data_IF_779523535089
#
_entry.id   IF_779523535089
#
_cell.length_a   1.000
_cell.length_b   1.000
_cell.length_c   1.000
_cell.angle_alpha   90.00
_cell.angle_beta   90.00
_cell.angle_gamma   90.00
#
_symmetry.space_group_name_H-M   'P 1'
#
loop_
_entity.id
_entity.type
_entity.pdbx_description
1 polymer ?
2 non-polymer ?
#
# COMPACT_ATOMS: atom_id res chain seq x y z
N UNK A 1 15.14 -15.06 3.80
CA UNK A 1 13.70 -15.32 3.96
C UNK A 1 12.86 -14.13 3.50
N UNK A 2 13.48 -12.93 3.49
CA UNK A 2 12.84 -11.66 3.10
C UNK A 2 11.80 -11.20 4.13
N UNK A 3 11.24 -10.04 3.89
CA UNK A 3 10.25 -9.46 4.73
C UNK A 3 9.11 -8.95 3.83
N UNK A 4 7.99 -9.63 3.86
CA UNK A 4 6.87 -9.26 3.02
C UNK A 4 5.79 -8.57 3.84
N UNK A 5 4.92 -7.86 3.17
CA UNK A 5 3.87 -7.13 3.82
C UNK A 5 2.68 -8.02 3.98
N UNK A 6 2.15 -8.06 5.16
CA UNK A 6 0.96 -8.81 5.41
C UNK A 6 -0.25 -7.90 5.20
N UNK A 7 -1.42 -8.35 5.56
CA UNK A 7 -2.59 -7.53 5.43
C UNK A 7 -2.60 -6.39 6.45
N UNK A 8 -1.92 -6.61 7.55
CA UNK A 8 -1.83 -5.62 8.61
C UNK A 8 -0.87 -4.52 8.23
N UNK A 9 0.27 -4.92 7.67
CA UNK A 9 1.34 -3.97 7.27
C UNK A 9 0.83 -2.94 6.30
N UNK A 10 0.21 -3.40 5.22
CA UNK A 10 -0.28 -2.50 4.21
C UNK A 10 -1.47 -1.69 4.74
N UNK A 11 -2.30 -2.33 5.56
CA UNK A 11 -3.48 -1.68 6.15
C UNK A 11 -3.05 -0.44 6.92
N UNK A 12 -1.99 -0.59 7.72
CA UNK A 12 -1.47 0.49 8.53
C UNK A 12 -1.06 1.65 7.68
N UNK A 13 -0.41 1.37 6.56
CA UNK A 13 0.05 2.41 5.65
C UNK A 13 -1.13 3.26 5.16
N UNK A 14 -2.17 2.61 4.65
CA UNK A 14 -3.38 3.29 4.20
C UNK A 14 -4.02 4.11 5.34
N UNK A 15 -4.23 3.45 6.48
CA UNK A 15 -4.86 4.08 7.65
C UNK A 15 -4.06 5.29 8.11
N UNK A 16 -2.78 5.10 8.38
CA UNK A 16 -1.91 6.16 8.88
C UNK A 16 -1.82 7.33 7.91
N UNK A 17 -1.79 7.04 6.62
CA UNK A 17 -1.66 8.08 5.63
C UNK A 17 -2.98 8.88 5.53
N UNK A 18 -4.11 8.21 5.66
CA UNK A 18 -5.41 8.88 5.58
C UNK A 18 -5.69 9.65 6.86
N UNK A 19 -5.22 9.13 7.96
CA UNK A 19 -5.40 9.77 9.20
C UNK A 19 -5.42 8.76 10.30
N UNK A 20 -6.60 8.33 10.65
CA UNK A 20 -6.80 7.36 11.68
C UNK A 20 -8.21 6.81 11.59
N UNK A 21 -8.36 5.70 10.86
CA UNK A 21 -9.64 4.99 10.67
C UNK A 21 -10.80 5.93 10.31
N UNK A 22 -10.56 6.78 9.32
CA UNK A 22 -11.51 7.82 8.87
C UNK A 22 -12.58 7.25 7.94
N UNK A 23 -12.98 6.03 8.20
CA UNK A 23 -13.92 5.38 7.33
C UNK A 23 -13.20 4.39 6.47
N UNK A 24 -11.91 4.48 6.52
CA UNK A 24 -11.00 3.65 5.81
C UNK A 24 -10.89 2.32 6.54
N UNK A 25 -11.77 1.40 6.25
CA UNK A 25 -11.78 0.11 6.89
C UNK A 25 -11.16 -0.91 6.01
N UNK A 26 -9.95 -1.27 6.34
CA UNK A 26 -9.22 -2.26 5.59
C UNK A 26 -9.08 -3.50 6.45
N UNK A 27 -9.93 -3.56 7.46
CA UNK A 27 -10.01 -4.64 8.40
C UNK A 27 -10.23 -5.98 7.71
N UNK A 28 -9.34 -6.90 8.00
CA UNK A 28 -9.36 -8.18 7.37
C UNK A 28 -8.64 -8.13 6.04
N UNK A 29 -9.30 -8.59 5.02
CA UNK A 29 -8.77 -8.58 3.68
C UNK A 29 -9.34 -7.37 2.97
N UNK A 30 -8.52 -6.71 2.22
CA UNK A 30 -8.94 -5.53 1.51
C UNK A 30 -8.36 -5.52 0.11
N UNK A 31 -7.98 -6.68 -0.36
CA UNK A 31 -7.34 -6.80 -1.65
C UNK A 31 -8.33 -6.72 -2.79
N UNK A 32 -9.55 -7.10 -2.51
CA UNK A 32 -10.57 -7.20 -3.54
C UNK A 32 -11.40 -5.91 -3.56
N UNK A 33 -10.86 -4.89 -2.93
CA UNK A 33 -11.45 -3.58 -2.90
C UNK A 33 -10.83 -2.75 -4.00
N UNK A 34 -11.22 -1.50 -4.11
CA UNK A 34 -10.69 -0.60 -5.13
C UNK A 34 -10.37 0.70 -4.44
N UNK A 35 -9.40 1.44 -4.92
CA UNK A 35 -9.02 2.69 -4.29
C UNK A 35 -10.06 3.77 -4.42
N UNK A 36 -10.68 3.88 -5.57
CA UNK A 36 -11.76 4.85 -5.73
C UNK A 36 -12.91 4.46 -4.80
N UNK A 37 -13.11 3.16 -4.66
CA UNK A 37 -14.14 2.58 -3.80
C UNK A 37 -13.91 2.91 -2.33
N UNK A 38 -12.65 3.13 -1.95
CA UNK A 38 -12.33 3.48 -0.58
C UNK A 38 -11.92 4.95 -0.44
N UNK A 39 -12.13 5.72 -1.50
CA UNK A 39 -11.89 7.16 -1.48
C UNK A 39 -10.42 7.54 -1.45
N UNK A 40 -9.65 6.91 -2.27
CA UNK A 40 -8.23 7.19 -2.34
C UNK A 40 -7.84 7.75 -3.68
N UNK A 41 -6.93 8.69 -3.65
CA UNK A 41 -6.31 9.21 -4.85
C UNK A 41 -4.94 8.61 -4.92
N UNK A 42 -4.27 8.77 -6.03
CA UNK A 42 -2.91 8.27 -6.18
C UNK A 42 -1.97 9.03 -5.25
N UNK A 43 -2.35 10.28 -4.95
CA UNK A 43 -1.59 11.15 -4.08
C UNK A 43 -1.37 10.49 -2.71
N UNK A 44 -2.41 9.88 -2.19
CA UNK A 44 -2.34 9.20 -0.91
C UNK A 44 -1.61 7.88 -1.07
N UNK A 45 -1.67 7.30 -2.25
CA UNK A 45 -0.99 6.04 -2.54
C UNK A 45 0.52 6.24 -2.52
N UNK A 46 0.96 7.41 -2.99
CA UNK A 46 2.38 7.79 -2.96
C UNK A 46 2.84 7.74 -1.52
N UNK A 47 2.08 8.45 -0.70
CA UNK A 47 2.30 8.55 0.71
C UNK A 47 2.27 7.18 1.40
N UNK A 48 1.33 6.36 0.99
CA UNK A 48 1.20 4.99 1.47
C UNK A 48 2.50 4.21 1.19
N UNK A 49 2.90 4.19 -0.08
CA UNK A 49 4.08 3.47 -0.51
C UNK A 49 5.32 4.01 0.18
N UNK A 50 5.50 5.33 0.14
CA UNK A 50 6.67 6.02 0.69
C UNK A 50 6.97 5.63 2.13
N UNK A 51 5.94 5.50 2.94
CA UNK A 51 6.09 5.14 4.34
C UNK A 51 6.65 3.73 4.49
N UNK A 52 6.23 2.85 3.61
CA UNK A 52 6.70 1.48 3.63
C UNK A 52 8.06 1.36 2.94
N UNK A 53 8.21 2.10 1.83
CA UNK A 53 9.46 2.16 1.07
C UNK A 53 10.61 2.54 1.97
N UNK A 54 10.40 3.57 2.78
CA UNK A 54 11.42 4.07 3.68
C UNK A 54 11.84 3.02 4.74
N UNK A 55 10.89 2.25 5.24
CA UNK A 55 11.21 1.25 6.26
C UNK A 55 11.96 0.07 5.67
N UNK A 56 11.43 -0.47 4.59
CA UNK A 56 11.97 -1.69 4.02
C UNK A 56 13.14 -1.46 3.08
N UNK A 57 13.36 -0.21 2.73
CA UNK A 57 14.48 0.15 1.89
C UNK A 57 14.22 -0.14 0.43
N UNK A 58 12.99 0.08 0.00
CA UNK A 58 12.64 -0.14 -1.37
C UNK A 58 12.34 1.16 -2.08
N UNK A 59 12.09 1.09 -3.35
CA UNK A 59 11.85 2.25 -4.14
C UNK A 59 10.97 1.91 -5.34
N UNK A 60 9.81 2.50 -5.37
CA UNK A 60 8.86 2.29 -6.44
C UNK A 60 8.51 3.62 -7.09
N UNK A 61 8.61 3.72 -8.43
CA UNK A 61 8.28 4.93 -9.19
C UNK A 61 6.89 5.46 -8.84
N UNK A 62 6.79 6.78 -8.71
CA UNK A 62 5.54 7.47 -8.33
C UNK A 62 4.44 7.14 -9.32
N UNK A 63 4.82 7.09 -10.58
CA UNK A 63 3.91 6.77 -11.68
C UNK A 63 3.37 5.35 -11.57
N UNK A 64 4.14 4.47 -10.96
CA UNK A 64 3.73 3.08 -10.80
C UNK A 64 2.91 2.92 -9.51
N UNK A 65 3.25 3.72 -8.50
CA UNK A 65 2.52 3.72 -7.24
C UNK A 65 1.10 4.22 -7.48
N UNK A 66 1.00 5.34 -8.15
CA UNK A 66 -0.29 5.92 -8.45
C UNK A 66 -0.88 5.35 -9.71
N UNK A 67 -0.87 4.04 -9.81
CA UNK A 67 -1.40 3.35 -10.96
C UNK A 67 -2.24 2.13 -10.51
N UNK A 68 -2.12 1.78 -9.24
CA UNK A 68 -2.84 0.63 -8.70
C UNK A 68 -4.31 0.97 -8.43
N UNK A 69 -5.21 0.17 -8.95
CA UNK A 69 -6.65 0.37 -8.75
C UNK A 69 -7.10 -0.40 -7.53
N UNK A 70 -6.47 -1.52 -7.31
CA UNK A 70 -6.81 -2.36 -6.20
C UNK A 70 -5.67 -2.40 -5.18
N UNK A 71 -5.99 -2.42 -3.87
CA UNK A 71 -5.00 -2.51 -2.79
C UNK A 71 -4.17 -3.78 -2.92
N UNK A 72 -4.77 -4.80 -3.54
CA UNK A 72 -4.07 -6.03 -3.85
C UNK A 72 -2.82 -5.76 -4.65
N UNK A 73 -2.96 -4.97 -5.71
CA UNK A 73 -1.85 -4.72 -6.58
C UNK A 73 -0.83 -3.78 -5.93
N UNK A 74 -1.27 -2.98 -4.97
CA UNK A 74 -0.35 -2.11 -4.24
C UNK A 74 0.54 -3.03 -3.38
N UNK A 75 -0.10 -4.00 -2.73
CA UNK A 75 0.57 -4.98 -1.90
C UNK A 75 1.51 -5.81 -2.76
N UNK A 76 0.97 -6.28 -3.87
CA UNK A 76 1.67 -7.07 -4.87
C UNK A 76 2.91 -6.34 -5.37
N UNK A 77 2.73 -5.08 -5.69
CA UNK A 77 3.79 -4.21 -6.17
C UNK A 77 4.93 -4.07 -5.15
N UNK A 78 4.59 -3.71 -3.91
CA UNK A 78 5.62 -3.55 -2.89
C UNK A 78 6.28 -4.88 -2.56
N UNK A 79 5.48 -5.93 -2.40
CA UNK A 79 6.03 -7.27 -2.12
C UNK A 79 6.90 -7.76 -3.26
N UNK A 80 6.62 -7.28 -4.46
CA UNK A 80 7.43 -7.58 -5.60
C UNK A 80 8.81 -6.96 -5.45
N UNK A 81 8.82 -5.69 -5.06
CA UNK A 81 10.06 -4.94 -4.83
C UNK A 81 10.81 -5.50 -3.63
N UNK A 82 10.06 -5.98 -2.64
CA UNK A 82 10.64 -6.61 -1.45
C UNK A 82 11.36 -7.90 -1.82
N UNK A 83 10.81 -8.59 -2.80
CA UNK A 83 11.42 -9.82 -3.30
C UNK A 83 12.63 -9.50 -4.18
N UNK A 84 12.66 -8.26 -4.72
CA UNK A 84 13.79 -7.77 -5.51
C UNK A 84 14.95 -7.38 -4.60
N UNK A 85 14.64 -7.30 -3.32
CA UNK A 85 15.63 -7.06 -2.30
C UNK A 85 15.98 -8.42 -1.69
N UNK A 86 16.80 -8.44 -0.69
CA UNK A 86 17.16 -9.70 -0.08
C UNK A 86 17.54 -9.48 1.36
X LIG B 1 -3.11 10.23 -9.33
X LIG B 1 -3.45 11.71 -9.29
X LIG B 1 -4.20 9.24 -9.79
X LIG B 1 -1.87 10.08 -10.23
X LIG B 1 -0.67 10.84 -9.82
X LIG B 1 0.41 10.84 -10.91
X LIG B 1 1.48 11.80 -10.45
X LIG B 1 0.99 9.43 -11.08
X LIG B 1 -0.16 11.35 -12.30
X LIG B 1 0.86 11.27 -13.31
X LIG B 1 -0.60 12.82 -12.29
X LIG B 1 -0.15 13.55 -13.18
X LIG B 1 -1.42 13.25 -11.35
X LIG B 1 -1.90 14.64 -11.26
X LIG B 1 -3.23 14.77 -10.47
X LIG B 1 -4.42 14.01 -11.06
X LIG B 1 -5.59 14.30 -10.73
X LIG B 1 -4.13 13.05 -11.93
X LIG B 1 -5.10 12.21 -12.61
X LIG B 1 -4.49 10.88 -13.04
X LIG B 1 -5.56 9.94 -14.14
X LIG B 1 -4.55 8.46 -14.46
X LIG B 1 -3.19 8.74 -15.12
X LIG B 1 -3.29 9.37 -16.50
X LIG B 1 -3.74 10.53 -16.65
X LIG B 1 -2.88 8.54 -17.72
X LIG B 1 -1.38 8.46 -17.99
X LIG B 1 -0.84 9.18 -18.86
X LIG B 1 -0.57 7.45 -17.21
X LIG B 1 -0.27 10.37 -8.94
X LIG B 1 -0.97 11.85 -9.59
X LIG B 1 2.28 11.81 -11.17
X LIG B 1 1.01 12.76 -10.40
X LIG B 1 1.84 11.50 -9.47
X LIG B 1 0.19 8.75 -11.37
X LIG B 1 1.74 9.45 -11.84
X LIG B 1 1.42 9.11 -10.16
X LIG B 1 -0.98 10.73 -12.61
X LIG B 1 0.84 12.19 -13.62
X LIG B 1 -1.74 12.61 -10.67
X LIG B 1 -2.06 15.02 -12.26
X LIG B 1 -1.15 15.24 -10.77
X LIG B 1 -3.06 14.41 -9.46
X LIG B 1 -3.48 15.82 -10.42
X LIG B 1 -3.17 12.91 -12.11
X LIG B 1 -5.43 12.73 -13.50
X LIG B 1 -5.95 12.03 -11.97
X LIG B 1 -3.57 11.10 -13.57
X LIG B 1 -4.25 10.29 -12.16
X LIG B 1 -5.08 7.82 -15.15
X LIG B 1 -4.40 7.94 -13.52
X LIG B 1 -2.68 7.79 -15.21
X LIG B 1 -2.61 9.39 -14.47
X LIG B 1 -3.28 7.55 -17.67
X LIG B 1 -3.31 9.09 -18.55
X LIG B 1 -0.13 6.75 -17.90
X LIG B 1 -1.21 6.94 -16.51
X LIG B 1 0.23 7.97 -16.68
#
# INVERSE_FOLDING_TARGET
MATLLTTDDLRRALVESAGETDGTDLSGDFLDLRFEDIGYDSLALMETAARLESRYGVSIPDDVAGRVDTPRELLDLINGALAEAA
SXD P24 O26 O23 O27 C28 C29 C30 C31 C32 O33 C34 O35 N36 C37 C38 C39 O40 N41 C42 C43 S1 C1 C2 C3 O3 C4 C5 O5 C6 H28 H28A H30 H30A H30B H31 H31A H31B H32 HO33 HN36 H37 H37A H38 H38A HN41 H42 H42A H43 H43A H1 H1A H2 H2A H4 H4A H6 H6A H6B
#
